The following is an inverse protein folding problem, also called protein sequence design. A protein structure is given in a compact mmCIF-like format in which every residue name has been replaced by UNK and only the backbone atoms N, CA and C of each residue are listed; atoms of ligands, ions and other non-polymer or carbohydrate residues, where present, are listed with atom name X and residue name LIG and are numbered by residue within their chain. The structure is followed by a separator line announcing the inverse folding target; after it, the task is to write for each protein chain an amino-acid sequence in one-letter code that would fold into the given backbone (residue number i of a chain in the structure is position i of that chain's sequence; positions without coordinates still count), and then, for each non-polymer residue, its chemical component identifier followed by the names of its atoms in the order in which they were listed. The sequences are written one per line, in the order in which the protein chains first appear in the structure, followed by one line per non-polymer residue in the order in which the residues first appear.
data_IF_949947339304
#
_entry.id   IF_949947339304
#
_cell.length_a   1.000
_cell.length_b   1.000
_cell.length_c   1.000
_cell.angle_alpha   90.00
_cell.angle_beta   90.00
_cell.angle_gamma   90.00
#
_symmetry.space_group_name_H-M   'P 1'
#
loop_
_entity.id
_entity.type
_entity.pdbx_description
1 polymer ?
#
# COMPACT_ATOMS: atom_id res chain seq x y z
N UNK A 1 -17.30 -10.29 9.75
CA UNK A 1 -16.67 -8.67 9.57
C UNK A 1 -15.29 -8.34 10.31
N UNK A 2 -15.18 -8.96 11.93
CA UNK A 2 -13.74 -8.50 12.03
C UNK A 2 -12.39 -9.76 11.30
N UNK A 3 -12.75 -10.60 11.66
CA UNK A 3 -12.38 -11.97 10.44
C UNK A 3 -11.77 -11.56 9.37
N UNK A 4 -12.95 -11.07 8.10
CA UNK A 4 -12.46 -10.25 7.10
C UNK A 4 -11.62 -9.06 7.24
N UNK A 5 -11.82 -8.37 7.95
CA UNK A 5 -10.80 -7.18 8.43
C UNK A 5 -9.42 -7.99 8.60
N UNK A 6 -9.47 -8.91 9.47
CA UNK A 6 -7.85 -9.42 10.01
C UNK A 6 -7.22 -9.91 9.09
N UNK A 7 -7.62 -10.78 7.68
CA UNK A 7 -7.03 -11.49 6.84
C UNK A 7 -6.63 -10.42 5.91
N UNK A 8 -7.52 -8.99 5.22
CA UNK A 8 -7.47 -8.33 4.49
C UNK A 8 -6.27 -7.43 4.50
N UNK A 9 -6.36 -7.33 6.17
CA UNK A 9 -5.25 -6.66 6.51
C UNK A 9 -4.06 -7.21 6.65
N UNK A 10 -3.75 -8.43 6.78
CA UNK A 10 -2.81 -9.24 6.85
C UNK A 10 -2.30 -9.19 5.30
N UNK A 11 -3.14 -9.58 4.16
CA UNK A 11 -3.02 -9.46 2.94
C UNK A 11 -2.31 -7.96 2.40
N UNK A 12 -2.72 -7.12 3.17
CA UNK A 12 -2.20 -5.64 2.72
C UNK A 12 -0.84 -5.66 3.33
N UNK A 13 -0.55 -6.36 4.42
CA UNK A 13 0.70 -5.84 5.15
C UNK A 13 1.59 -6.93 3.93
N UNK A 14 1.64 -8.42 3.71
CA UNK A 14 1.89 -9.06 2.89
C UNK A 14 3.16 -8.63 1.61
N UNK A 15 1.52 -7.67 0.88
CA UNK A 15 2.07 -7.10 -0.31
C UNK A 15 3.06 -5.87 -0.25
N UNK A 16 2.30 -4.95 0.82
CA UNK A 16 3.77 -3.63 1.01
C UNK A 16 4.68 -3.94 1.61
N UNK A 17 5.31 -5.57 2.61
CA UNK A 17 6.21 -5.94 2.72
C UNK A 17 7.09 -6.54 1.49
N UNK A 18 6.53 -7.10 0.46
CA UNK A 18 7.31 -8.05 -0.84
C UNK A 18 6.99 -7.24 -2.23
N UNK A 19 6.14 -6.38 -2.40
CA UNK A 19 5.61 -6.34 -3.64
C UNK A 19 6.91 -5.66 -4.15
N UNK A 20 7.81 -5.08 -3.43
CA UNK A 20 9.52 -4.29 -4.41
C UNK A 20 10.30 -5.49 -4.12
N UNK A 21 10.34 -6.55 -3.49
CA UNK A 21 11.40 -7.27 -3.00
C UNK A 21 11.07 -8.80 -3.90
N UNK A 22 10.18 -9.17 -4.61
CA UNK A 22 9.35 -10.19 -5.64
C UNK A 22 9.44 -9.78 -6.48
N UNK A 23 10.14 -10.71 -7.59
CA UNK A 23 9.49 -10.62 -8.81
C UNK A 23 8.90 -11.58 -9.18
N UNK A 24 7.43 -10.85 -9.34
CA UNK A 24 6.42 -11.29 -10.70
C UNK A 24 5.91 -11.00 -11.66
N UNK A 25 6.58 -11.85 -12.76
CA UNK A 25 6.89 -11.21 -14.41
C UNK A 25 5.45 -10.43 -14.55
N UNK A 26 5.56 -9.25 -15.13
CA UNK A 26 4.11 -8.30 -15.85
C UNK A 26 3.65 -7.30 -14.56
N UNK A 27 3.90 -7.62 -12.98
CA UNK A 27 3.36 -7.24 -11.73
C UNK A 27 4.29 -6.44 -11.21
N UNK A 28 5.52 -6.86 -11.02
CA UNK A 28 6.72 -5.92 -10.51
C UNK A 28 7.99 -6.57 -11.03
N UNK A 29 9.00 -5.51 -10.97
CA UNK A 29 10.55 -5.28 -11.43
C UNK A 29 10.95 -4.98 -10.66
N UNK A 30 11.53 -6.18 -9.62
CA UNK A 30 12.53 -6.15 -8.02
C UNK A 30 13.91 -5.31 -8.24
N UNK A 31 14.52 -6.14 -9.93
CA UNK A 31 15.91 -5.81 -10.16
C UNK A 31 15.74 -4.72 -10.93
N UNK A 32 15.13 -3.98 -11.41
CA UNK A 32 14.87 -2.58 -11.81
C UNK A 32 14.58 -1.07 -10.16
N UNK A 33 13.68 -1.63 -9.16
CA UNK A 33 13.75 -0.67 -8.78
C UNK A 33 15.03 -0.83 -8.00
N UNK A 34 15.59 -2.12 -7.44
CA UNK A 34 16.86 -2.16 -6.52
C UNK A 34 17.90 -1.80 -7.41
N UNK A 35 18.23 -1.52 -8.54
CA UNK A 35 18.94 -1.02 -9.55
C UNK A 35 19.07 0.70 -9.21
N UNK A 36 17.77 1.58 -9.40
CA UNK A 36 17.74 2.52 -9.25
C UNK A 36 17.20 3.13 -8.02
N UNK A 37 16.90 2.49 -7.11
CA UNK A 37 17.07 3.26 -5.22
C UNK A 37 17.68 2.53 -4.70
N UNK A 38 18.60 1.80 -5.05
CA UNK A 38 19.80 1.03 -4.16
C UNK A 38 19.44 -0.06 -2.73
N UNK A 39 20.52 -0.93 -3.16
CA UNK A 39 19.48 -2.07 -2.42
C UNK A 39 19.43 -1.45 -0.81
N UNK A 40 20.40 -0.91 -0.09
CA UNK A 40 19.90 -0.58 1.22
C UNK A 40 19.39 0.16 1.85
N UNK A 41 18.73 1.35 0.62
CA UNK A 41 17.70 2.24 0.40
C UNK A 41 16.50 1.80 0.75
N UNK A 42 16.55 0.30 -0.38
CA UNK A 42 15.14 -0.58 -0.87
C UNK A 42 14.64 -0.90 0.65
N UNK A 43 15.54 -1.93 1.04
CA UNK A 43 15.19 -2.12 2.72
C UNK A 43 14.62 -1.22 3.29
N UNK A 44 15.65 -0.03 4.18
CA UNK A 44 15.33 0.49 4.76
C UNK A 44 13.57 1.12 4.18
N UNK A 45 13.16 1.58 3.08
CA UNK A 45 12.12 2.22 2.92
C UNK A 45 11.11 0.89 3.08
N UNK A 46 11.67 -0.17 2.25
CA UNK A 46 10.86 -1.18 2.89
C UNK A 46 10.38 -1.66 4.21
N UNK A 47 11.42 -1.53 4.91
CA UNK A 47 11.09 -1.49 6.95
C UNK A 47 10.06 -0.66 7.67
N UNK A 48 10.64 0.47 6.73
CA UNK A 48 9.46 1.53 7.53
C UNK A 48 8.45 1.70 7.40
N UNK A 49 7.88 1.09 5.76
CA UNK A 49 6.44 0.65 5.48
C UNK A 49 6.02 -0.10 5.80
N UNK A 50 6.51 -1.60 6.40
CA UNK A 50 5.99 -2.49 7.38
C UNK A 50 5.85 -2.62 8.38
N UNK A 51 5.75 -1.54 9.08
CA UNK A 51 5.87 -0.99 10.56
C UNK A 51 4.88 -1.24 11.18
N UNK A 52 4.05 -0.32 10.53
CA UNK A 52 2.72 0.38 10.25
C UNK A 52 1.47 -0.86 10.16
N UNK A 53 1.68 -1.38 9.08
CA UNK A 53 0.55 -2.43 8.50
C UNK A 53 1.17 -3.54 9.71
N UNK A 54 2.16 -3.79 10.07
CA UNK A 54 2.77 -4.97 10.78
C UNK A 54 2.50 -5.08 12.37
N UNK A 55 2.09 -3.67 12.55
CA UNK A 55 1.39 -3.21 14.65
C UNK A 55 0.31 -3.30 13.92
N UNK A 56 -0.30 -3.03 13.19
CA UNK A 56 -2.04 -3.46 12.55
C UNK A 56 -2.76 -4.77 12.65
N UNK A 57 -1.50 -5.54 11.84
CA UNK A 57 -2.41 -7.27 11.98
C UNK A 57 -1.68 -7.69 13.23
N UNK A 58 -0.81 -7.40 13.81
CA UNK A 58 -0.35 -7.06 15.25
C UNK A 58 -1.57 -7.28 16.06
N UNK A 59 -2.49 -6.27 16.08
CA UNK A 59 -3.09 -5.73 16.78
C UNK A 59 -4.67 -6.67 16.76
N UNK A 60 -4.87 -7.25 15.71
CA UNK A 60 -6.10 -7.62 14.57
C UNK A 60 -6.15 -9.07 15.04
N UNK A 61 -4.89 -9.79 15.21
CA UNK A 61 -4.64 -11.13 15.71
C UNK A 61 -4.43 -11.19 17.22
N UNK A 62 -3.61 -10.27 18.52
CA UNK A 62 -4.07 -10.13 19.49
C UNK A 62 -5.35 -10.04 20.18
N UNK A 63 -6.22 -9.51 19.72
CA UNK A 63 -7.37 -8.75 20.05
C UNK A 63 -8.72 -9.77 19.42
N UNK A 64 -8.49 -10.74 18.51
CA UNK A 64 -9.01 -11.38 18.04
C UNK A 64 -10.42 -11.94 18.68
N UNK A 65 -10.22 -12.28 19.71
CA UNK A 65 -11.08 -12.76 20.15
C UNK A 65 -10.77 -12.02 22.37
N UNK A 66 -10.44 -11.02 22.34
CA UNK A 66 -10.96 -9.94 23.36
C UNK A 66 -11.69 -8.69 22.82
N UNK A 67 -12.01 -7.87 24.09
CA UNK A 67 -12.60 -6.73 24.13
C UNK A 67 -11.21 -5.80 23.21
N UNK A 68 -11.99 -4.91 22.12
CA UNK A 68 -11.15 -4.48 21.77
C UNK A 68 -11.08 -2.78 22.71
N UNK A 69 -9.51 -2.26 22.92
CA UNK A 69 -9.90 -1.11 23.50
C UNK A 69 -10.20 0.12 22.77
N UNK A 70 -10.75 1.16 22.87
CA UNK A 70 -10.01 2.48 22.27
C UNK A 70 -9.05 2.74 21.14
N UNK A 71 -8.07 2.91 21.73
CA UNK A 71 -6.96 3.40 20.79
C UNK A 71 -6.51 2.23 19.74
N UNK A 72 -6.93 0.81 19.93
CA UNK A 72 -6.92 -0.05 18.62
C UNK A 72 -7.69 0.73 17.03
N UNK A 73 -9.00 0.57 17.43
CA UNK A 73 -9.72 0.91 16.77
C UNK A 73 -9.72 2.45 16.30
N UNK A 74 -8.84 3.27 16.85
CA UNK A 74 -8.26 4.27 16.78
C UNK A 74 -7.06 4.21 15.87
N UNK A 75 -6.35 3.25 15.97
CA UNK A 75 -4.75 3.33 15.30
C UNK A 75 -5.39 2.62 14.21
N UNK A 76 -6.31 1.76 13.88
CA UNK A 76 -6.58 0.99 12.54
C UNK A 76 -7.34 2.65 11.68
N UNK A 77 -8.01 3.00 12.10
CA UNK A 77 -8.48 4.17 11.45
C UNK A 77 -7.54 4.97 10.64
N UNK A 78 -7.08 5.52 12.03
CA UNK A 78 -5.51 6.88 11.32
C UNK A 78 -4.59 5.68 10.52
N UNK A 79 -4.40 4.75 10.64
CA UNK A 79 -3.57 4.06 9.83
C UNK A 79 -3.93 3.52 7.79
N UNK A 80 -5.39 3.15 8.04
CA UNK A 80 -5.98 2.96 6.82
C UNK A 80 -5.94 4.69 6.28
N UNK A 81 -6.36 5.52 7.39
CA UNK A 81 -6.66 7.13 6.57
C UNK A 81 -5.42 7.64 6.40
N UNK A 82 -4.06 7.45 6.65
CA UNK A 82 -2.89 7.88 6.14
C UNK A 82 -2.36 7.03 5.09
N UNK A 83 -2.57 5.74 5.16
CA UNK A 83 -2.07 4.74 3.95
C UNK A 83 -3.26 4.99 2.45
N UNK A 84 -4.03 5.51 2.66
CA UNK A 84 -5.27 6.24 1.37
C UNK A 84 -4.46 7.21 1.10
N UNK A 85 -4.42 8.04 1.83
CA UNK A 85 -4.08 9.44 1.67
C UNK A 85 -2.53 9.30 0.77
N UNK A 86 -1.78 8.77 1.46
CA UNK A 86 -0.40 8.46 0.73
C UNK A 86 -0.09 7.69 -0.09
N UNK A 87 -1.33 6.64 -0.80
CA UNK A 87 -1.52 6.08 -2.23
C UNK A 87 -2.02 7.40 -3.35
N UNK A 88 -2.83 8.38 -2.54
CA UNK A 88 -3.15 9.17 -3.34
C UNK A 88 -2.18 10.47 -3.71
N UNK A 89 -1.70 10.61 -2.60
CA UNK A 89 -0.36 11.89 -2.90
C UNK A 89 0.58 11.24 -3.72
N UNK A 90 1.12 10.07 -3.30
CA UNK A 90 2.15 9.15 -4.40
C UNK A 90 1.75 8.81 -5.63
N UNK A 91 0.67 8.49 -5.82
CA UNK A 91 0.53 7.44 -7.34
C UNK A 91 -0.83 8.44 -8.48
N UNK A 92 -1.86 9.02 -7.75
CA UNK A 92 -2.97 9.40 -8.26
C UNK A 92 -2.72 11.02 -8.98
N UNK A 93 -2.13 11.54 -7.81
CA UNK A 93 -1.95 13.13 -7.92
C UNK A 93 -0.68 13.24 -9.26
N UNK A 94 0.25 12.47 -9.55
CA UNK A 94 1.44 12.23 -10.29
C UNK A 94 0.81 11.85 -11.57
N UNK A 95 -0.25 11.07 -11.40
CA UNK A 95 -0.55 10.79 -12.48
C UNK A 95 -2.04 11.34 -12.89
N UNK A 96 -2.54 12.42 -12.87
CA UNK A 96 -3.67 13.53 -12.79
C UNK A 96 -2.80 14.61 -12.82
N UNK A 97 -2.22 15.14 -12.65
CA UNK A 97 -1.42 16.58 -12.54
C UNK A 97 0.06 16.84 -13.28
N UNK A 98 0.76 15.10 -13.19
CA UNK A 98 2.47 15.21 -13.19
C UNK A 98 3.40 15.34 -12.17
N UNK A 99 4.51 15.79 -12.57
CA UNK A 99 5.31 15.07 -11.38
C UNK A 99 6.69 15.89 -11.87
N UNK A 100 7.88 15.89 -11.37
CA UNK A 100 9.27 16.73 -11.83
C UNK A 100 9.32 15.43 -12.92
N UNK A 101 10.64 15.75 -13.97
CA UNK A 101 10.88 15.41 -14.73
C UNK A 101 11.97 14.19 -14.66
N UNK A 102 12.95 14.49 -13.40
CA UNK A 102 13.25 13.51 -12.63
C UNK A 102 12.75 12.28 -12.22
N UNK A 103 11.82 12.48 -11.39
CA UNK A 103 10.48 11.23 -10.80
C UNK A 103 9.83 10.87 -12.03
N UNK A 104 9.55 11.37 -13.23
CA UNK A 104 8.70 10.71 -14.48
C UNK A 104 9.56 9.61 -15.02
N UNK A 105 10.91 9.85 -14.84
CA UNK A 105 12.22 9.46 -16.10
C UNK A 105 12.16 7.65 -14.95
N UNK A 106 12.62 8.10 -13.63
CA UNK A 106 12.64 7.31 -12.45
C UNK A 106 11.51 6.08 -12.47
N UNK A 107 10.09 6.51 -12.16
CA UNK A 107 8.56 5.51 -12.90
C UNK A 107 8.76 4.74 -13.71
N UNK A 108 9.06 5.96 -15.09
CA UNK A 108 8.94 4.80 -16.44
C UNK A 108 10.35 3.54 -16.26
N UNK A 109 11.56 4.17 -15.58
CA UNK A 109 12.34 3.08 -15.95
C UNK A 109 11.96 1.65 -14.38
N UNK A 110 11.56 1.95 -13.59
CA UNK A 110 11.23 1.12 -12.51
C UNK A 110 10.16 0.07 -12.29
N UNK A 111 8.88 0.75 -13.34
CA UNK A 111 8.24 -0.06 -14.15
C UNK A 111 7.68 -0.49 -15.41
N UNK A 112 8.73 0.18 -16.51
CA UNK A 112 9.26 -0.30 -17.04
C UNK A 112 8.67 -2.10 -17.88
N UNK A 113 7.61 -2.28 -18.71
CA UNK A 113 7.17 -3.61 -18.61
C UNK A 113 6.16 -4.44 -17.68
N UNK A 114 6.14 -3.67 -16.74
CA UNK A 114 4.72 -3.92 -15.67
C UNK A 114 3.60 -3.55 -16.57
N UNK A 115 2.20 -4.73 -16.20
CA UNK A 115 0.74 -4.34 -16.73
C UNK A 115 0.53 -2.81 -16.12
N UNK A 116 -0.49 -2.10 -16.73
CA UNK A 116 -1.30 -0.85 -16.52
C UNK A 116 -2.56 -1.21 -16.29
N UNK A 117 -3.34 -0.73 -15.52
CA UNK A 117 -5.15 -0.83 -15.94
C UNK A 117 -5.69 0.72 -16.29
N UNK A 118 -5.01 1.46 -15.54
CA UNK A 118 -4.89 2.91 -16.32
C UNK A 118 -4.77 3.30 -17.43
N UNK A 119 -5.28 4.11 -18.41
CA UNK A 119 -5.07 4.91 -19.78
C UNK A 119 -3.98 5.53 -19.72
N UNK A 120 -2.69 5.92 -20.43
CA UNK A 120 -1.62 6.99 -20.70
C UNK A 120 -2.61 8.14 -20.30
N UNK A 121 -1.59 9.00 -19.54
CA UNK A 121 -1.86 10.96 -19.69
C UNK A 121 -0.10 11.42 -19.85
N UNK A 122 -0.21 11.47 -21.06
CA UNK A 122 1.68 11.69 -21.76
C UNK A 122 2.29 11.07 -21.21
N UNK A 123 3.57 11.50 -20.28
CA UNK A 123 4.41 10.84 -19.68
C UNK A 123 4.18 10.80 -17.91
N UNK A 124 2.78 10.94 -17.93
CA UNK A 124 2.83 11.23 -16.33
C UNK A 124 3.10 9.64 -15.91
N UNK A 125 3.82 9.58 -14.71
CA UNK A 125 3.89 7.86 -13.99
C UNK A 125 2.64 7.51 -13.82
N UNK A 126 2.08 5.99 -13.95
CA UNK A 126 1.00 5.41 -14.08
C UNK A 126 1.16 4.32 -13.04
N UNK A 127 0.39 4.22 -11.73
CA UNK A 127 0.01 3.22 -10.94
C UNK A 127 0.23 1.70 -11.96
N UNK A 128 0.97 0.68 -11.22
CA UNK A 128 1.10 -0.61 -11.99
C UNK A 128 -0.71 -1.37 -11.82
N UNK A 129 -0.07 -2.36 -12.52
CA UNK A 129 -1.70 -3.42 -11.69
C UNK A 129 -1.41 -3.99 -9.96
N UNK A 130 -0.25 -4.12 -10.25
CA UNK A 130 -0.14 -4.41 -8.44
C UNK A 130 -0.26 -3.35 -7.67
N UNK A 131 0.23 -1.88 -7.67
CA UNK A 131 -0.11 -0.67 -7.06
C UNK A 131 -1.84 -0.45 -6.84
N UNK A 132 -2.27 -0.63 -8.57
CA UNK A 132 -3.61 -0.63 -8.08
C UNK A 132 -4.54 -1.73 -7.12
N UNK A 133 -4.27 -2.57 -7.48
CA UNK A 133 -4.70 -3.62 -6.42
C UNK A 133 -4.76 -3.71 -5.00
N UNK A 134 -3.53 -3.23 -4.69
CA UNK A 134 -3.35 -3.16 -2.74
C UNK A 134 -3.66 -1.61 -2.83
N UNK A 135 -4.08 -0.85 -3.30
CA UNK A 135 -5.19 0.12 -3.55
C UNK A 135 -6.20 0.31 -3.08
N UNK A 136 -7.21 -0.49 -4.01
CA UNK A 136 -7.86 -1.37 -3.05
C UNK A 136 -8.51 -1.37 -2.30
N UNK A 137 -7.14 -2.64 -1.70
CA UNK A 137 -7.66 -2.93 -0.20
C UNK A 137 -7.27 -2.00 0.70
N UNK A 138 -6.23 -0.59 0.75
CA UNK A 138 -6.76 0.14 1.74
C UNK A 138 -8.10 0.91 1.18
N UNK A 139 -8.60 0.92 0.18
CA UNK A 139 -10.37 1.81 0.55
C UNK A 139 -11.00 0.34 1.20
N UNK A 140 -11.26 -0.59 0.86
CA UNK A 140 -11.96 -1.61 1.33
C UNK A 140 -11.30 -2.31 2.71
N UNK A 141 -10.19 -1.78 3.46
CA UNK A 141 -9.95 -2.18 4.76
C UNK A 141 -10.07 -0.17 5.54
N UNK A 142 -10.46 0.56 5.14
CA UNK A 142 -10.54 1.85 5.56
C UNK A 142 -12.04 1.61 5.72
N UNK A 143 -13.03 1.25 4.83
CA UNK A 143 -14.75 1.29 5.00
C UNK A 143 -15.05 -0.05 6.04
N UNK A 144 -14.11 -1.13 6.25
CA UNK A 144 -14.47 -1.92 6.65
C UNK A 144 -14.12 -1.48 8.44
N UNK A 145 -13.21 -0.94 8.81
CA UNK A 145 -12.54 -0.03 10.17
C UNK A 145 -13.81 1.05 10.70
N UNK A 146 -14.07 1.45 9.70
CA UNK A 146 -15.42 2.60 9.66
C UNK A 146 -16.48 1.96 10.30
N UNK A 147 -16.86 1.08 9.67
CA UNK A 147 -17.84 0.22 9.82
C UNK A 147 -17.90 -0.61 11.23
N UNK A 148 -17.00 -1.56 11.22
CA UNK A 148 -16.41 -2.08 12.94
C UNK A 148 -16.47 -0.60 13.72
N UNK A 149 -16.05 0.42 13.74
CA UNK A 149 -16.31 1.58 14.47
C UNK A 149 -17.59 1.52 15.00
N UNK A 150 -18.34 1.71 14.24
CA UNK A 150 -20.06 2.17 14.07
C UNK A 150 -20.66 1.51 14.79
N UNK A 151 -20.26 -0.01 14.97
CA UNK A 151 -21.11 -1.08 15.76
C UNK A 151 -20.27 -1.44 17.13
N UNK A 152 -19.58 -1.13 17.76
CA UNK A 152 -18.86 -0.95 18.93
C UNK A 152 -18.91 0.64 19.85
N UNK A 153 -19.61 1.32 19.08
CA UNK A 153 -19.89 2.51 19.57
C UNK A 153 -21.56 2.51 19.99
#
# INVERSE_FOLDING_TARGET
MQTLFACLITLQFIVVALHDLVEIPGWTHSAQVKSIIGRHRLWMVTLINSIFPGLAVAFAIYFWNRPRPRFVGNYWMIYCAVALASAIAMWYVPYFFGTTEERRRDYSRMYAGTRHILPPRGDNPRPNLLHVCFHVLFVINFFLVLFLRYRTA
#
